data_IF_413359058384
#
_entry.id   IF_413359058384
#
_cell.length_a   1.000
_cell.length_b   1.000
_cell.length_c   1.000
_cell.angle_alpha   90.00
_cell.angle_beta   90.00
_cell.angle_gamma   90.00
#
_symmetry.space_group_name_H-M   'P 1'
#
loop_
_entity.id
_entity.type
_entity.pdbx_description
1 polymer ?
#
# COMPACT_ATOMS: atom_id res chain seq x y z
N UNK A 1 4.05 18.14 -4.40
CA UNK A 1 4.90 18.81 -3.10
C UNK A 1 3.76 19.35 -2.56
N UNK A 2 3.11 20.88 -3.10
CA UNK A 2 2.21 21.57 -2.79
C UNK A 2 1.29 20.94 -2.21
N UNK A 3 0.67 20.22 -2.94
CA UNK A 3 -0.34 19.59 -2.58
C UNK A 3 -0.55 18.65 -1.33
N UNK A 4 0.82 18.47 -1.15
CA UNK A 4 1.00 17.86 0.30
C UNK A 4 1.18 18.46 1.44
N UNK A 5 2.07 19.48 1.46
CA UNK A 5 2.27 20.69 1.79
C UNK A 5 0.75 21.03 2.79
N UNK A 6 0.15 21.89 1.55
CA UNK A 6 -1.54 22.09 1.97
C UNK A 6 -2.37 21.18 2.76
N UNK A 7 -1.81 19.77 2.29
CA UNK A 7 -3.25 18.84 3.09
C UNK A 7 -2.25 18.79 4.57
N UNK A 8 -1.25 18.81 4.57
CA UNK A 8 -0.42 18.73 6.42
C UNK A 8 -0.51 20.24 7.01
N UNK A 9 -0.27 21.22 6.20
CA UNK A 9 -0.98 22.69 6.93
C UNK A 9 -2.56 22.66 7.30
N UNK A 10 -3.06 22.47 6.35
CA UNK A 10 -4.55 22.16 6.36
C UNK A 10 -5.81 21.36 7.41
N UNK A 11 -5.30 20.21 6.67
CA UNK A 11 -6.04 18.61 7.37
C UNK A 11 -5.49 17.99 8.45
N UNK A 12 -4.27 17.73 7.84
CA UNK A 12 -3.09 17.13 9.20
C UNK A 12 -2.17 17.81 9.59
N UNK A 13 -2.17 18.67 10.49
CA UNK A 13 -1.35 20.07 10.67
C UNK A 13 -0.18 18.41 11.84
N UNK A 14 -0.50 17.56 12.09
CA UNK A 14 0.36 16.41 13.13
C UNK A 14 0.97 15.35 12.05
N UNK A 15 0.49 15.23 11.17
CA UNK A 15 0.81 14.29 9.89
C UNK A 15 0.06 13.10 10.01
N UNK A 16 0.33 12.29 9.44
CA UNK A 16 -0.08 11.34 8.58
C UNK A 16 -0.15 10.17 9.82
N UNK A 17 -0.87 9.88 10.48
CA UNK A 17 -0.92 8.61 11.48
C UNK A 17 0.01 7.05 10.43
N UNK A 18 0.71 6.63 11.45
CA UNK A 18 1.22 5.25 10.77
C UNK A 18 -0.36 4.00 10.37
N UNK A 19 0.04 4.25 9.30
CA UNK A 19 -0.93 3.01 9.00
C UNK A 19 -2.36 3.19 8.16
N UNK A 20 -2.11 4.45 7.98
CA UNK A 20 -3.02 5.76 7.50
C UNK A 20 -2.48 6.14 6.05
N UNK A 21 -3.90 6.11 5.25
CA UNK A 21 -3.43 6.86 4.07
C UNK A 21 -4.56 7.94 3.31
N UNK A 22 -3.57 8.71 2.46
CA UNK A 22 -4.04 10.20 2.07
C UNK A 22 -4.16 9.97 0.52
N UNK A 23 -4.96 10.40 -0.25
CA UNK A 23 -4.46 10.81 -1.71
C UNK A 23 -4.73 12.47 -2.33
N UNK A 24 -3.60 12.52 -3.05
CA UNK A 24 -3.69 13.62 -3.63
C UNK A 24 -3.90 13.77 -4.82
N UNK A 25 -3.70 14.81 -5.86
CA UNK A 25 -3.89 14.38 -7.48
C UNK A 25 -2.69 14.42 -7.99
N UNK A 26 -2.41 13.46 -9.28
CA UNK A 26 -0.84 13.13 -10.20
C UNK A 26 -0.52 14.40 -10.30
N UNK A 27 -1.25 15.54 -10.63
CA UNK A 27 -1.18 16.18 -11.52
C UNK A 27 -0.41 16.02 -12.99
N UNK A 28 0.90 16.47 -13.02
CA UNK A 28 1.33 15.94 -14.78
C UNK A 28 1.87 14.25 -14.85
N UNK A 29 1.83 13.52 -13.51
CA UNK A 29 2.19 12.39 -13.42
C UNK A 29 1.06 11.26 -14.45
N UNK A 30 1.73 10.13 -14.81
CA UNK A 30 1.08 9.59 -15.67
C UNK A 30 -0.43 8.96 -14.94
N UNK A 31 -0.13 9.08 -13.18
CA UNK A 31 -1.29 8.55 -12.42
C UNK A 31 -2.25 9.47 -12.45
N UNK A 32 -3.31 9.49 -11.75
CA UNK A 32 -4.55 10.10 -11.51
C UNK A 32 -4.40 10.88 -10.04
N UNK A 33 -4.00 10.44 -9.38
CA UNK A 33 -3.95 10.08 -8.02
C UNK A 33 -2.33 9.71 -7.28
N UNK A 34 -2.19 10.16 -6.61
CA UNK A 34 -0.91 9.77 -5.31
C UNK A 34 -1.24 9.39 -4.26
N UNK A 35 -1.39 8.01 -3.59
CA UNK A 35 -1.56 7.89 -2.83
C UNK A 35 -0.47 7.79 -1.55
N UNK A 36 -0.85 8.57 -0.40
CA UNK A 36 0.30 8.63 0.14
C UNK A 36 -0.09 7.78 1.54
N UNK A 37 1.33 6.78 2.26
CA UNK A 37 0.89 6.04 3.37
C UNK A 37 2.25 6.52 4.55
N UNK A 38 2.09 6.16 5.68
CA UNK A 38 3.48 5.81 6.33
C UNK A 38 3.50 5.00 7.20
N UNK A 39 4.53 3.93 7.00
CA UNK A 39 5.24 2.51 7.04
C UNK A 39 5.53 3.03 8.56
N UNK A 40 5.34 1.80 9.23
CA UNK A 40 5.62 1.47 10.36
C UNK A 40 7.65 1.73 10.16
N UNK A 41 8.12 2.13 11.78
CA UNK A 41 9.41 1.84 11.54
C UNK A 41 10.07 1.06 12.75
N UNK A 42 10.44 0.11 12.75
CA UNK A 42 10.61 -0.99 13.44
C UNK A 42 11.87 -0.67 14.56
N UNK A 43 12.60 0.22 13.72
CA UNK A 43 13.99 1.04 14.42
C UNK A 43 13.58 1.80 15.43
N UNK A 44 11.93 2.93 15.53
CA UNK A 44 11.55 3.65 16.58
C UNK A 44 10.81 2.45 17.23
N UNK A 45 10.82 1.22 17.54
CA UNK A 45 9.69 0.43 18.21
C UNK A 45 8.59 -0.28 17.72
N UNK A 46 7.88 0.12 16.43
CA UNK A 46 6.90 0.26 15.43
C UNK A 46 6.82 -0.65 14.61
N UNK A 47 7.08 -2.38 15.50
CA UNK A 47 6.73 -3.46 14.85
C UNK A 47 5.78 -4.84 14.77
N UNK A 48 4.92 -3.83 15.01
CA UNK A 48 3.44 -4.66 15.03
C UNK A 48 3.17 -4.89 13.79
N UNK A 49 3.30 -6.48 13.00
CA UNK A 49 2.74 -6.54 11.92
C UNK A 49 1.38 -5.87 11.12
N UNK A 50 0.43 -5.44 12.14
CA UNK A 50 -0.98 -5.04 12.16
C UNK A 50 -0.58 -3.66 11.30
N UNK A 51 0.25 -2.63 11.83
CA UNK A 51 0.49 -1.36 11.27
C UNK A 51 1.13 -1.16 9.94
N UNK A 52 1.66 -2.60 9.57
CA UNK A 52 1.97 -2.64 8.28
C UNK A 52 1.11 -3.07 7.38
N UNK A 53 0.14 -3.89 7.60
CA UNK A 53 -0.44 -4.66 7.09
C UNK A 53 -1.84 -3.21 6.71
N UNK A 54 -2.15 -2.69 7.95
CA UNK A 54 -3.00 -1.50 7.62
C UNK A 54 -2.39 -0.49 6.74
N UNK A 55 -1.19 -0.37 6.41
CA UNK A 55 -0.99 0.78 5.17
C UNK A 55 -0.94 0.47 3.42
N UNK A 56 -1.21 -1.50 3.53
CA UNK A 56 -1.82 -2.02 2.23
C UNK A 56 -3.44 -1.73 2.44
N UNK A 57 -3.66 -2.03 3.71
CA UNK A 57 -5.37 -1.88 3.55
C UNK A 57 -5.83 -0.65 3.44
N UNK A 58 -5.29 0.40 4.09
CA UNK A 58 -5.79 1.70 3.87
C UNK A 58 -5.44 2.17 2.58
N UNK A 59 -4.16 1.46 1.84
CA UNK A 59 -4.01 2.15 0.88
C UNK A 59 -5.23 1.62 -0.50
N UNK A 60 -5.40 0.55 -0.31
CA UNK A 60 -6.20 -0.47 -1.11
C UNK A 60 -7.97 0.26 -1.39
N UNK A 61 -8.18 0.24 -0.05
CA UNK A 61 -9.06 0.97 0.12
C UNK A 61 -9.48 2.46 -0.24
N UNK A 62 -8.77 3.03 -0.17
CA UNK A 62 -8.55 4.06 -0.48
C UNK A 62 -8.59 4.06 -2.29
N UNK A 63 -8.21 3.22 -3.13
CA UNK A 63 -7.55 3.16 -4.30
C UNK A 63 -9.08 2.54 -4.79
N UNK A 64 -10.24 1.96 -3.96
CA UNK A 64 -11.52 1.48 -4.39
C UNK A 64 -12.82 2.97 -4.33
N UNK A 65 -12.52 3.64 -3.15
CA UNK A 65 -13.20 4.66 -3.24
C UNK A 65 -12.86 5.90 -4.18
N UNK A 66 -11.52 5.84 -4.73
CA UNK A 66 -11.38 6.80 -5.86
C UNK A 66 -12.26 6.12 -6.80
N UNK A 67 -12.50 5.06 -6.86
CA UNK A 67 -12.69 4.30 -8.50
C UNK A 67 -11.86 4.37 -8.96
N UNK A 68 -10.63 4.06 -8.50
CA UNK A 68 -9.02 3.77 -9.11
C UNK A 68 -9.14 2.25 -10.24
N UNK A 69 -8.83 1.66 -11.62
CA UNK A 69 -8.93 0.67 -11.98
C UNK A 69 -8.03 0.18 -11.42
N UNK A 70 -6.62 0.45 -11.05
CA UNK A 70 -5.41 0.18 -11.12
C UNK A 70 -4.22 1.04 -9.70
N UNK A 71 -3.64 -0.03 -9.06
CA UNK A 71 -3.04 0.80 -7.99
C UNK A 71 -1.25 -0.02 -7.54
N UNK A 72 -0.70 0.70 -8.15
CA UNK A 72 0.55 0.48 -8.03
C UNK A 72 1.33 0.75 -6.02
N UNK A 73 1.81 -0.38 -5.94
CA UNK A 73 2.33 -0.29 -4.31
C UNK A 73 4.04 -0.71 -4.37
N UNK A 74 4.66 -0.04 -3.39
CA UNK A 74 6.21 -0.29 -3.48
C UNK A 74 6.20 -1.31 -2.42
N UNK A 75 7.48 -1.65 -1.66
CA UNK A 75 7.43 -2.30 -0.73
C UNK A 75 7.53 -1.31 0.52
N UNK A 76 6.80 -1.44 1.48
CA UNK A 76 6.66 -0.19 2.35
C UNK A 76 7.56 -1.01 3.54
N UNK A 77 7.80 0.10 4.29
CA UNK A 77 8.59 0.04 4.97
C UNK A 77 10.28 -0.87 5.17
N UNK A 78 10.12 -1.37 3.80
CA UNK A 78 11.62 -2.46 3.66
C UNK A 78 12.69 -1.51 3.37
N UNK A 79 13.75 -1.98 4.16
CA UNK A 79 14.90 -1.21 3.76
C UNK A 79 15.31 -0.19 5.18
N UNK A 80 14.86 0.95 4.97
CA UNK A 80 15.18 2.24 5.83
C UNK A 80 14.76 2.20 7.02
N UNK A 81 13.30 1.25 6.97
CA UNK A 81 12.55 1.17 8.28
C UNK A 81 12.54 -0.35 9.03
N UNK A 82 13.74 -1.18 8.57
CA UNK A 82 13.75 -2.49 9.12
C UNK A 82 13.30 -3.20 9.02
N UNK A 83 12.08 -3.34 8.54
CA UNK A 83 11.24 -4.54 7.95
C UNK A 83 11.98 -5.43 7.11
N UNK A 84 12.09 -6.87 7.08
CA UNK A 84 13.01 -7.85 6.38
C UNK A 84 11.86 -8.00 5.17
N UNK A 85 12.22 -7.63 4.04
CA UNK A 85 11.38 -8.25 3.04
C UNK A 85 11.08 -9.05 2.65
N UNK A 86 10.69 -10.31 3.21
CA UNK A 86 10.00 -11.69 3.06
C UNK A 86 8.98 -10.90 4.04
N UNK A 87 9.08 -10.71 5.15
CA UNK A 87 8.25 -10.27 5.82
C UNK A 87 6.59 -9.60 5.45
N UNK A 88 7.33 -8.24 4.71
CA UNK A 88 7.01 -7.55 3.93
C UNK A 88 5.37 -7.92 2.75
N UNK A 89 6.65 -8.72 1.99
CA UNK A 89 5.94 -9.33 1.04
C UNK A 89 4.81 -10.50 1.40
N UNK A 90 5.26 -11.25 2.34
CA UNK A 90 3.94 -11.90 2.92
C UNK A 90 3.05 -11.32 3.61
N UNK A 91 3.26 -10.25 3.95
CA UNK A 91 1.96 -9.23 4.46
C UNK A 91 1.14 -8.54 3.30
N UNK A 92 2.15 -7.93 2.70
CA UNK A 92 1.80 -7.38 1.00
C UNK A 92 0.98 -8.33 0.13
N UNK A 93 0.88 -9.42 0.17
CA UNK A 93 0.34 -10.67 -0.80
C UNK A 93 -1.30 -10.99 -0.27
N UNK A 94 -1.12 -10.83 1.08
CA UNK A 94 -1.89 -11.31 1.88
C UNK A 94 -3.24 -10.37 1.94
N UNK A 95 -2.78 -9.42 1.88
CA UNK A 95 -3.75 -7.99 1.75
C UNK A 95 -4.70 -7.98 0.52
N UNK A 96 -3.45 -7.67 -0.52
CA UNK A 96 -4.06 -8.23 -1.97
C UNK A 96 -4.94 -8.98 -2.41
N UNK A 97 -4.33 -10.50 -1.95
CA UNK A 97 -5.53 -11.83 -2.33
C UNK A 97 -6.73 -11.45 -1.38
N UNK A 98 -6.39 -10.72 -0.15
CA UNK A 98 -8.30 -10.62 0.34
C UNK A 98 -8.87 -9.58 -0.65
N UNK A 99 -7.96 -8.49 -1.11
CA UNK A 99 -9.38 -7.87 -2.01
C UNK A 99 -9.55 -8.90 -3.38
N UNK A 100 -9.04 -9.33 -3.88
CA UNK A 100 -8.81 -10.16 -4.90
C UNK A 100 -10.14 -11.24 -4.56
N UNK A 101 -10.11 -11.64 -3.47
CA UNK A 101 -10.68 -12.70 -3.19
C UNK A 101 -12.42 -12.00 -3.30
N UNK A 102 -12.44 -10.91 -2.36
CA UNK A 102 -13.53 -9.89 -2.34
C UNK A 102 -14.37 -9.86 -3.25
N UNK A 103 -13.56 -9.42 -4.52
CA UNK A 103 -13.91 -9.07 -6.18
C UNK A 103 -14.56 -10.24 -6.51
N UNK A 104 -14.13 -11.60 -6.27
CA UNK A 104 -15.22 -12.86 -6.42
C UNK A 104 -16.33 -12.75 -5.85
N UNK A 105 -16.59 -12.73 -4.55
CA UNK A 105 -17.31 -13.16 -3.53
C UNK A 105 -18.62 -11.70 -3.51
N UNK A 106 -17.85 -10.78 -3.69
CA UNK A 106 -18.17 -8.88 -3.52
C UNK A 106 -18.30 -8.72 -4.34
N UNK A 107 -18.34 -8.64 -5.92
CA UNK A 107 -18.01 -7.29 -7.15
C UNK A 107 -17.93 -6.35 -6.39
N UNK A 108 -19.10 -6.05 -5.92
CA UNK A 108 -19.42 -4.32 -5.95
C UNK A 108 -18.74 -3.49 -4.79
N UNK A 109 -18.27 -4.65 -4.02
CA UNK A 109 -17.01 -3.85 -3.13
C UNK A 109 -15.85 -3.15 -3.21
N UNK A 110 -15.39 -3.97 -4.32
CA UNK A 110 -13.95 -3.57 -4.84
C UNK A 110 -14.19 -2.08 -6.19
N UNK A 111 -15.42 -2.05 -6.60
CA UNK A 111 -15.63 -0.89 -7.60
C UNK A 111 -14.45 -1.33 -8.51
N UNK A 112 -13.99 -0.47 -9.25
CA UNK A 112 -13.42 -0.34 -10.39
C UNK A 112 -11.68 -1.54 -10.62
N UNK A 113 -11.65 -1.69 -9.45
CA UNK A 113 -9.89 -1.99 -9.24
C UNK A 113 -9.93 -3.35 -9.86
N UNK A 114 -9.43 -3.25 -11.04
CA UNK A 114 -8.80 -4.62 -11.70
C UNK A 114 -7.76 -5.33 -11.39
N UNK A 115 -6.61 -4.31 -10.89
CA UNK A 115 -4.92 -4.68 -10.80
C UNK A 115 -4.63 -4.18 -9.97
N UNK A 116 -3.93 -4.97 -9.15
CA UNK A 116 -3.03 -4.61 -7.96
C UNK A 116 -1.59 -4.91 -8.65
N UNK A 117 -0.52 -4.14 -8.55
CA UNK A 117 0.71 -3.85 -8.90
C UNK A 117 1.67 -3.72 -7.87
N UNK A 118 2.73 -4.70 -7.74
CA UNK A 118 3.67 -4.30 -6.88
C UNK A 118 4.90 -3.55 -7.42
N UNK A 119 5.62 -2.27 -7.23
CA UNK A 119 6.28 -1.37 -7.98
C UNK A 119 7.65 -1.76 -6.86
N UNK A 120 8.75 -2.71 -7.19
CA UNK A 120 10.32 -3.00 -6.94
C UNK A 120 11.56 -2.52 -6.78
N UNK A 121 11.87 -2.33 -6.52
CA UNK A 121 13.18 -1.60 -6.92
C UNK A 121 14.79 -2.49 -6.64
N UNK A 122 14.93 -3.78 -6.46
CA UNK A 122 15.32 -4.71 -6.57
C UNK A 122 15.41 -5.70 -6.71
N UNK A 123 16.14 -6.49 -7.58
CA UNK A 123 15.57 -8.29 -7.72
C UNK A 123 15.71 -9.16 -6.72
N UNK A 124 15.94 -8.56 -5.67
CA UNK A 124 15.62 -9.22 -4.07
C UNK A 124 14.11 -8.88 -3.68
N UNK A 125 13.84 -8.00 -3.58
CA UNK A 125 12.40 -7.54 -3.56
C UNK A 125 11.31 -8.10 -4.30
N UNK A 126 12.05 -8.06 -5.83
CA UNK A 126 11.21 -8.76 -6.91
C UNK A 126 11.18 -10.84 -6.14
N UNK A 127 12.11 -11.19 -5.64
CA UNK A 127 12.19 -12.18 -5.67
C UNK A 127 11.58 -12.69 -4.59
N UNK A 128 11.40 -11.81 -3.23
CA UNK A 128 10.31 -12.20 -2.36
C UNK A 128 9.11 -11.93 -2.39
N UNK A 129 8.66 -10.90 -3.07
CA UNK A 129 7.35 -10.82 -3.75
C UNK A 129 7.13 -12.19 -4.79
N UNK A 130 7.42 -12.52 -5.26
CA UNK A 130 7.21 -13.73 -6.39
C UNK A 130 6.87 -14.95 -5.59
N UNK A 131 7.84 -15.09 -4.46
CA UNK A 131 8.15 -16.67 -3.48
C UNK A 131 6.43 -16.28 -2.56
N UNK A 132 6.48 -15.04 -2.39
CA UNK A 132 5.14 -14.84 -1.44
C UNK A 132 3.99 -15.22 -2.07
N UNK A 133 3.72 -14.72 -3.64
CA UNK A 133 2.98 -15.13 -4.33
C UNK A 133 2.39 -16.16 -5.29
N UNK A 134 3.43 -17.06 -5.21
CA UNK A 134 3.54 -18.76 -5.34
C UNK A 134 2.56 -19.86 -3.64
N UNK A 135 3.28 -19.24 -2.85
CA UNK A 135 2.93 -19.56 -2.03
C UNK A 135 1.26 -19.37 -1.61
N UNK A 136 0.97 -18.22 -1.86
CA UNK A 136 -0.49 -17.79 -1.67
C UNK A 136 -1.24 -18.46 -2.68
N UNK A 137 -1.00 -19.42 -3.57
CA UNK A 137 -1.70 -20.17 -4.28
C UNK A 137 -1.68 -21.47 -3.99
N UNK A 138 -1.00 -21.73 -2.89
CA UNK A 138 -0.89 -22.91 -2.39
C UNK A 138 -1.33 -23.06 -1.21
#
# INVERSE_FOLDING_TARGET
LEACRKLRDTELPDGLPVGRAVATPGFDLPATWVIHTVGPNRHAGEDDPALLGACFDSSLALAIDLDCSSIALPAVSAGVYGWPIAQVAEIAVARARAVEQRSRTEPDAVGRLELIRFALSSQANHEAFAHALERAEH
#
